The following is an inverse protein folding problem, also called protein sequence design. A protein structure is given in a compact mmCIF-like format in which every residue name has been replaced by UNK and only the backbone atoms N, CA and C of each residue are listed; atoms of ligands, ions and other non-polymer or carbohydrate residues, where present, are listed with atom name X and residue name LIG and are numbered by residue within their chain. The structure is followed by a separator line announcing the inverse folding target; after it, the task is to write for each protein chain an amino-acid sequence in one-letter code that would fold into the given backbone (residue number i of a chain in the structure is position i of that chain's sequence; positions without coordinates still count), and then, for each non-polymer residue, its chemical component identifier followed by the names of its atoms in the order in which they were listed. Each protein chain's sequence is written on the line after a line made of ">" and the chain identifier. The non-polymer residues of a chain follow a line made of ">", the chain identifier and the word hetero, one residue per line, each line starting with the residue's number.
data_IF_050647615491
#
_entry.id   IF_050647615491
#
_cell.length_a   1.000
_cell.length_b   1.000
_cell.length_c   1.000
_cell.angle_alpha   90.00
_cell.angle_beta   90.00
_cell.angle_gamma   90.00
#
_symmetry.space_group_name_H-M   'P 1'
#
loop_
_entity.id
_entity.type
_entity.pdbx_description
1 polymer ?
#
# COMPACT_ATOMS: atom_id res chain seq x y z
N UNK A 1 38.03 1.51 21.75
CA UNK A 1 37.85 0.53 20.92
C UNK A 1 36.78 0.76 20.03
N UNK A 2 36.72 -0.01 18.71
CA UNK A 2 35.93 -0.61 17.45
C UNK A 2 36.02 0.96 16.28
N UNK A 3 36.76 1.91 16.27
CA UNK A 3 36.89 3.01 15.16
C UNK A 3 36.55 2.21 14.06
N UNK A 4 35.89 3.40 13.11
CA UNK A 4 36.01 3.09 11.71
C UNK A 4 36.48 2.41 11.06
N UNK A 5 37.82 2.77 11.36
CA UNK A 5 39.20 2.33 10.79
C UNK A 5 39.45 0.76 11.05
N UNK A 6 39.60 0.39 12.50
CA UNK A 6 39.65 -0.54 13.15
C UNK A 6 38.87 -1.08 12.33
N UNK A 7 37.15 -1.40 12.19
CA UNK A 7 36.13 -2.45 11.54
C UNK A 7 36.21 -2.65 10.17
N UNK A 8 37.09 -1.43 9.18
CA UNK A 8 37.28 -0.99 8.10
C UNK A 8 38.95 -2.15 7.66
N UNK A 9 39.99 -2.08 8.73
CA UNK A 9 40.81 -2.96 8.09
C UNK A 9 40.24 -4.83 8.80
N UNK A 10 39.29 -4.99 9.87
CA UNK A 10 39.08 -6.29 10.16
C UNK A 10 38.64 -7.20 8.96
N UNK A 11 37.46 -6.26 8.46
CA UNK A 11 36.33 -6.30 7.33
C UNK A 11 37.27 -7.10 5.78
N UNK A 12 38.48 -5.95 5.84
CA UNK A 12 39.55 -6.39 4.62
C UNK A 12 40.30 -7.78 5.18
N UNK A 13 40.70 -7.82 5.75
CA UNK A 13 41.35 -8.78 6.38
C UNK A 13 40.45 -10.26 6.45
N UNK A 14 39.24 -10.24 6.55
CA UNK A 14 38.33 -11.21 6.61
C UNK A 14 38.01 -11.82 4.80
N UNK A 15 37.73 -10.63 4.83
CA UNK A 15 37.29 -10.88 2.68
C UNK A 15 38.17 -11.56 2.47
N UNK A 16 39.20 -10.86 2.44
CA UNK A 16 40.81 -11.53 1.68
C UNK A 16 40.95 -13.07 2.24
N UNK A 17 40.82 -13.61 3.07
CA UNK A 17 40.95 -15.00 3.97
C UNK A 17 40.11 -15.74 3.44
N UNK A 18 38.46 -15.10 3.42
CA UNK A 18 37.24 -15.63 2.53
C UNK A 18 37.75 -16.34 1.42
N UNK A 19 38.15 -15.20 0.76
CA UNK A 19 38.68 -15.42 -0.89
C UNK A 19 40.13 -16.53 -0.83
N UNK A 20 40.78 -16.54 -0.16
CA UNK A 20 41.75 -17.75 -0.37
C UNK A 20 41.18 -18.92 0.22
N UNK A 21 40.31 -18.81 0.72
CA UNK A 21 40.14 -20.32 1.14
C UNK A 21 39.18 -20.75 0.50
N UNK A 22 37.84 -20.00 -0.08
CA UNK A 22 36.84 -20.32 -0.50
C UNK A 22 35.43 -20.62 0.45
N UNK A 23 35.58 -19.84 1.18
CA UNK A 23 34.46 -20.24 2.17
C UNK A 23 33.59 -18.96 2.07
N UNK A 24 32.26 -19.30 2.55
CA UNK A 24 31.27 -17.66 2.42
C UNK A 24 31.29 -17.51 3.78
N UNK A 25 31.32 -16.16 3.73
CA UNK A 25 31.73 -15.20 4.82
C UNK A 25 29.87 -13.93 5.34
N UNK A 26 29.88 -14.25 6.54
CA UNK A 26 28.53 -13.68 6.60
C UNK A 26 28.89 -12.72 8.00
N UNK A 27 28.82 -11.61 7.61
CA UNK A 27 29.15 -10.57 8.59
C UNK A 27 27.52 -9.70 8.91
N UNK A 28 27.53 -9.54 10.15
CA UNK A 28 26.67 -8.65 10.73
C UNK A 28 26.58 -7.30 10.97
N UNK A 29 26.41 -6.24 10.60
CA UNK A 29 26.59 -5.01 10.88
C UNK A 29 24.95 -4.60 11.70
N UNK A 30 24.95 -3.74 12.71
CA UNK A 30 23.98 -3.13 13.72
C UNK A 30 24.09 -1.78 13.17
N UNK A 31 22.74 -1.42 12.85
CA UNK A 31 22.64 0.13 12.44
C UNK A 31 22.39 0.78 14.22
N UNK A 32 23.53 1.75 13.86
CA UNK A 32 23.55 2.29 15.27
C UNK A 32 23.17 4.13 15.18
N UNK A 33 22.39 4.96 16.07
CA UNK A 33 22.48 6.36 15.59
C UNK A 33 22.98 7.53 15.98
N UNK A 34 24.28 6.46 17.10
CA UNK A 34 24.71 7.59 17.39
C UNK A 34 26.72 7.26 16.48
N UNK A 35 26.77 6.75 15.20
CA UNK A 35 28.36 7.12 14.59
C UNK A 35 29.40 6.41 15.69
N UNK A 36 29.45 5.87 16.47
CA UNK A 36 30.30 5.84 17.14
C UNK A 36 31.06 4.30 16.84
N UNK A 37 30.47 3.40 16.39
CA UNK A 37 30.87 2.32 15.89
C UNK A 37 30.78 2.58 14.18
N UNK A 38 31.55 2.08 13.22
CA UNK A 38 31.24 1.84 12.01
C UNK A 38 29.77 1.10 11.32
N UNK A 39 29.13 1.98 11.31
CA UNK A 39 27.62 1.73 10.25
C UNK A 39 28.13 0.78 9.18
N UNK A 40 26.64 -0.10 9.18
CA UNK A 40 27.19 -1.17 7.73
C UNK A 40 27.35 -0.30 6.71
N UNK A 41 26.57 0.81 6.40
CA UNK A 41 27.22 1.34 5.31
C UNK A 41 28.63 1.83 5.02
N UNK A 42 29.48 1.51 6.30
CA UNK A 42 31.04 2.09 6.10
C UNK A 42 31.57 1.48 5.65
N UNK A 43 31.08 0.12 5.29
CA UNK A 43 31.35 -1.41 4.60
C UNK A 43 31.39 -2.13 3.53
N UNK A 44 29.87 -1.35 3.11
CA UNK A 44 29.44 -1.54 1.58
C UNK A 44 30.55 -1.89 0.61
N UNK A 45 31.33 -1.30 -0.02
CA UNK A 45 31.99 -0.82 -0.45
C UNK A 45 33.13 -2.32 0.04
N UNK A 46 33.58 -2.68 0.77
CA UNK A 46 34.12 -3.75 1.37
C UNK A 46 33.89 -5.05 0.54
N UNK A 47 32.52 -5.52 0.68
CA UNK A 47 32.07 -6.99 0.70
C UNK A 47 31.40 -6.62 -0.74
N UNK A 48 31.00 -8.30 -1.22
CA UNK A 48 30.89 -8.44 -2.06
C UNK A 48 29.60 -8.47 -2.18
N UNK A 49 28.66 -8.66 -0.94
CA UNK A 49 27.10 -8.80 -1.39
C UNK A 49 26.73 -7.75 0.21
N UNK A 50 25.56 -6.81 -0.19
CA UNK A 50 24.91 -5.88 0.67
C UNK A 50 23.77 -6.43 1.01
N UNK A 51 23.37 -6.79 2.09
CA UNK A 51 21.88 -7.24 2.50
C UNK A 51 20.94 -6.21 3.74
N UNK A 52 20.30 -5.57 4.09
CA UNK A 52 19.65 -4.71 4.64
C UNK A 52 18.81 -5.65 5.47
N UNK A 53 18.29 -5.95 6.41
CA UNK A 53 16.88 -6.38 7.27
C UNK A 53 16.53 -5.63 8.13
N UNK A 54 15.26 -5.53 7.73
CA UNK A 54 14.16 -4.23 7.92
C UNK A 54 13.07 -4.61 8.38
N UNK A 55 12.24 -3.90 9.05
CA UNK A 55 10.34 -4.20 9.40
C UNK A 55 10.18 -2.93 10.66
N UNK A 56 9.11 -2.73 10.36
CA UNK A 56 8.18 -1.56 11.26
C UNK A 56 8.32 -2.46 12.29
N UNK A 57 7.90 -1.37 13.51
CA UNK A 57 8.46 -1.67 14.67
C UNK A 57 6.89 -2.61 15.27
N UNK A 58 5.71 -2.09 14.80
CA UNK A 58 4.67 -2.97 14.95
C UNK A 58 4.05 -3.61 14.17
N UNK A 59 4.73 -4.43 13.20
CA UNK A 59 4.44 -5.31 12.19
C UNK A 59 5.59 -6.22 12.29
N UNK A 60 4.48 -7.53 12.33
CA UNK A 60 5.75 -9.05 12.63
C UNK A 60 6.47 -9.21 11.18
N UNK A 61 6.12 -8.35 10.32
CA UNK A 61 6.90 -8.56 8.77
C UNK A 61 8.47 -8.06 8.65
N UNK A 62 9.22 -8.74 8.32
CA UNK A 62 10.87 -7.75 7.80
C UNK A 62 10.65 -8.66 6.81
N UNK A 63 11.92 -7.71 6.13
CA UNK A 63 12.19 -7.95 4.67
C UNK A 63 13.22 -7.90 4.18
N UNK A 64 14.47 -8.98 3.80
CA UNK A 64 15.47 -8.62 3.51
C UNK A 64 15.48 -7.97 2.13
N UNK A 65 16.26 -6.99 1.98
CA UNK A 65 16.71 -6.28 0.91
C UNK A 65 18.32 -6.16 0.24
N UNK A 66 18.29 -6.89 -0.95
CA UNK A 66 19.82 -6.67 -1.35
C UNK A 66 19.89 -4.97 -1.94
N UNK A 67 21.26 -4.50 -1.34
CA UNK A 67 21.18 -3.20 -2.01
C UNK A 67 22.90 -3.18 -2.85
N UNK A 68 23.48 -4.56 -2.64
CA UNK A 68 24.56 -4.73 -3.64
C UNK A 68 24.66 -6.22 -3.98
N UNK A 69 24.86 -6.77 -5.16
CA UNK A 69 25.17 -8.13 -5.21
C UNK A 69 25.73 -8.58 -6.64
N UNK A 70 27.65 -8.52 -6.18
CA UNK A 70 28.15 -9.45 -7.33
C UNK A 70 28.46 -10.68 -8.13
N UNK A 71 26.86 -11.18 -7.16
CA UNK A 71 26.67 -12.56 -7.55
C UNK A 71 25.66 -12.95 -8.19
N UNK A 72 24.61 -11.56 -8.23
CA UNK A 72 23.52 -11.87 -9.11
C UNK A 72 22.35 -10.63 -9.05
N UNK A 73 21.13 -10.35 -8.87
CA UNK A 73 20.37 -9.39 -8.54
C UNK A 73 20.50 -8.80 -7.58
N UNK A 74 19.79 -7.42 -7.61
CA UNK A 74 19.89 -6.78 -6.43
C UNK A 74 18.47 -6.41 -5.83
N UNK A 75 17.56 -6.66 -6.89
CA UNK A 75 15.95 -6.61 -6.86
C UNK A 75 15.40 -6.94 -6.49
N UNK A 76 15.84 -8.81 -5.37
CA UNK A 76 15.08 -9.41 -4.94
C UNK A 76 14.84 -8.84 -3.53
N UNK A 77 13.28 -9.30 -2.87
CA UNK A 77 12.90 -9.28 -1.28
C UNK A 77 12.47 -9.97 -0.96
N UNK A 78 13.31 -10.61 0.02
CA UNK A 78 12.76 -11.71 1.10
C UNK A 78 11.69 -10.99 2.06
N UNK A 79 10.94 -11.62 2.01
CA UNK A 79 9.69 -11.37 3.03
C UNK A 79 9.77 -13.19 3.94
N UNK A 80 9.53 -12.39 5.47
CA UNK A 80 9.76 -12.96 7.05
C UNK A 80 8.73 -13.01 7.50
N UNK A 81 8.35 -13.61 8.25
CA UNK A 81 7.65 -13.65 9.16
C UNK A 81 8.08 -13.69 10.84
N UNK A 82 8.13 -12.35 11.69
CA UNK A 82 8.50 -12.99 13.08
C UNK A 82 7.64 -13.77 14.25
N UNK A 83 7.92 -14.46 14.33
CA UNK A 83 7.02 -15.50 15.55
C UNK A 83 7.44 -15.81 16.33
N UNK A 84 6.79 -16.30 17.58
CA UNK A 84 7.47 -16.48 18.99
C UNK A 84 8.46 -17.60 18.79
N UNK A 85 8.52 -18.13 17.71
CA UNK A 85 9.57 -19.95 17.26
C UNK A 85 10.74 -19.25 16.85
N UNK A 86 10.91 -17.82 16.20
CA UNK A 86 11.74 -17.04 15.28
C UNK A 86 11.71 -16.80 14.46
N UNK A 87 11.93 -16.75 12.94
CA UNK A 87 11.97 -16.28 11.86
C UNK A 87 11.72 -17.09 10.77
N UNK A 88 10.63 -16.76 10.36
CA UNK A 88 10.04 -17.79 9.18
C UNK A 88 9.60 -17.02 7.87
N UNK A 89 10.21 -17.62 6.50
CA UNK A 89 10.29 -17.03 4.98
C UNK A 89 8.74 -17.45 4.75
N UNK A 90 7.97 -15.95 4.35
CA UNK A 90 6.54 -15.95 3.66
C UNK A 90 7.05 -15.65 2.14
N UNK A 91 6.92 -16.86 0.81
CA UNK A 91 6.62 -16.88 -0.44
C UNK A 91 5.61 -15.85 -0.98
N UNK A 92 4.23 -15.46 -0.61
CA UNK A 92 3.38 -14.60 -0.70
C UNK A 92 2.91 -13.95 0.96
N UNK A 93 3.24 -12.75 0.78
CA UNK A 93 3.24 -11.76 2.06
C UNK A 93 2.02 -10.91 1.29
N UNK A 94 1.32 -11.10 0.25
CA UNK A 94 -0.02 -10.41 -0.30
C UNK A 94 -0.89 -10.50 0.90
N UNK A 95 -1.29 -11.68 1.58
CA UNK A 95 -2.56 -11.69 2.52
C UNK A 95 -2.01 -10.72 3.52
N UNK A 96 -1.41 -10.71 3.73
CA UNK A 96 -0.77 -9.63 5.42
C UNK A 96 -0.92 -8.40 5.44
N UNK A 97 -1.01 -7.72 3.69
CA UNK A 97 -1.66 -6.59 3.59
C UNK A 97 -2.64 -6.29 3.20
N UNK A 98 -3.60 -7.19 3.13
CA UNK A 98 -5.12 -6.85 2.57
C UNK A 98 -5.44 -7.41 3.68
N UNK A 99 -6.75 -6.32 3.79
CA UNK A 99 -8.15 -6.67 4.90
C UNK A 99 -8.88 -7.36 4.70
N UNK A 100 -9.15 -8.89 5.07
CA UNK A 100 -9.97 -9.90 4.66
C UNK A 100 -11.54 -9.75 5.09
N UNK A 101 -12.30 -8.36 4.81
CA UNK A 101 -13.31 -8.03 4.66
C UNK A 101 -14.46 -8.68 3.76
N UNK A 102 -15.29 -9.56 4.53
CA UNK A 102 -16.48 -10.34 3.83
C UNK A 102 -17.45 -9.04 2.85
N UNK A 103 -17.68 -7.94 2.67
CA UNK A 103 -18.08 -6.58 2.27
C UNK A 103 -17.29 -5.63 1.79
N UNK A 104 -17.35 -5.13 0.87
CA UNK A 104 -16.87 -4.00 0.61
C UNK A 104 -16.91 -3.06 1.30
N UNK A 105 -16.01 -1.62 2.13
CA UNK A 105 -16.69 -0.67 2.57
C UNK A 105 -15.79 0.14 1.82
N UNK A 106 -16.83 1.68 1.69
CA UNK A 106 -16.21 2.77 1.68
C UNK A 106 -14.96 3.45 2.12
N UNK A 107 -14.08 4.09 1.58
CA UNK A 107 -12.75 4.48 1.87
C UNK A 107 -11.96 3.54 1.30
N UNK A 108 -11.95 2.26 1.24
CA UNK A 108 -11.16 0.95 0.76
C UNK A 108 -10.51 1.26 -0.72
N UNK A 109 -9.32 0.94 -1.06
CA UNK A 109 -8.81 1.04 -2.60
C UNK A 109 -7.67 0.08 -2.07
N UNK A 110 -7.20 -0.77 -3.31
CA UNK A 110 -5.88 -1.77 -2.98
C UNK A 110 -5.61 -1.12 -4.02
N UNK A 111 -4.25 -1.13 -4.17
CA UNK A 111 -3.12 -1.16 -5.30
C UNK A 111 -2.27 -2.23 -5.14
N UNK A 112 -1.54 -2.03 -6.22
CA UNK A 112 -0.16 -2.93 -6.81
C UNK A 112 1.22 -2.03 -6.19
N UNK A 113 2.20 -1.70 -5.51
CA UNK A 113 3.50 -1.29 -5.26
C UNK A 113 4.46 -2.02 -5.72
N UNK A 114 5.70 -1.16 -6.43
CA UNK A 114 6.87 -2.22 -6.58
C UNK A 114 7.91 -2.18 -5.26
N UNK A 115 8.48 -3.12 -4.59
CA UNK A 115 9.29 -2.72 -3.90
C UNK A 115 10.70 -3.36 -4.40
N UNK A 116 11.57 -2.79 -5.16
CA UNK A 116 12.73 -3.13 -6.36
C UNK A 116 11.99 -3.65 -7.38
N UNK A 117 12.39 -5.01 -7.70
CA UNK A 117 11.21 -5.43 -8.76
C UNK A 117 10.02 -5.95 -8.34
N UNK A 118 9.99 -6.45 -7.44
CA UNK A 118 9.04 -7.19 -6.35
C UNK A 118 7.64 -6.49 -6.28
N UNK A 119 6.68 -7.41 -6.67
CA UNK A 119 4.91 -6.51 -6.94
C UNK A 119 4.08 -6.69 -5.12
N UNK A 120 3.89 -5.83 -4.93
CA UNK A 120 3.32 -6.30 -3.36
C UNK A 120 2.18 -4.90 -3.36
N UNK A 121 0.97 -6.04 -3.36
CA UNK A 121 -0.54 -5.61 -2.55
C UNK A 121 -0.52 -4.91 -1.68
N UNK A 122 -0.98 -3.98 -1.89
CA UNK A 122 -1.32 -2.77 -0.66
C UNK A 122 -2.85 -2.25 -0.85
N UNK A 123 -3.16 -1.99 0.95
CA UNK A 123 -4.73 -1.12 0.97
C UNK A 123 -4.39 0.44 1.37
N UNK A 124 -4.86 0.72 1.20
CA UNK A 124 -4.89 1.69 1.52
C UNK A 124 -6.71 2.66 1.99
N UNK A 125 -6.55 2.91 2.96
CA UNK A 125 -7.94 3.38 3.44
C UNK A 125 -8.41 5.11 3.75
N UNK A 126 -9.03 5.40 4.04
CA UNK A 126 -9.57 6.96 3.86
C UNK A 126 -11.28 6.67 5.00
N UNK A 127 -10.79 7.68 6.14
CA UNK A 127 -11.70 8.23 6.54
C UNK A 127 -12.20 9.59 7.18
N UNK A 128 -13.44 10.32 6.37
CA UNK A 128 -13.47 11.42 6.36
C UNK A 128 -14.88 11.62 7.95
N UNK A 129 -14.32 12.72 8.42
CA UNK A 129 -15.18 12.97 9.59
C UNK A 129 -15.54 14.58 9.68
N UNK A 130 -16.66 14.58 10.30
CA UNK A 130 -16.83 16.21 10.45
C UNK A 130 -15.82 17.11 11.40
N UNK A 131 -15.34 18.09 11.15
CA UNK A 131 -14.42 18.80 11.93
C UNK A 131 -15.05 19.23 13.30
N UNK A 132 -14.44 18.84 14.39
CA UNK A 132 -14.60 19.59 15.78
C UNK A 132 -14.73 21.29 15.82
N UNK A 133 -14.44 21.75 14.74
CA UNK A 133 -14.11 23.08 14.91
C UNK A 133 -12.67 23.49 14.45
N UNK A 134 -12.04 24.59 14.31
CA UNK A 134 -10.45 24.87 13.87
C UNK A 134 -10.19 24.30 12.45
N UNK A 135 -8.79 24.67 12.13
CA UNK A 135 -8.45 24.09 10.99
C UNK A 135 -8.97 22.34 10.96
N UNK A 136 -9.26 21.78 9.97
CA UNK A 136 -9.48 20.68 9.35
C UNK A 136 -8.01 19.52 10.18
N UNK A 137 -8.17 18.69 10.69
CA UNK A 137 -7.28 17.86 10.97
C UNK A 137 -6.78 16.61 9.81
N UNK A 138 -5.61 16.40 9.67
CA UNK A 138 -5.27 15.82 8.98
C UNK A 138 -4.12 14.38 9.70
N UNK A 139 -4.57 13.16 9.98
CA UNK A 139 -4.03 12.22 10.15
C UNK A 139 -3.64 10.79 9.27
N UNK A 140 -1.98 10.77 9.14
CA UNK A 140 -1.64 10.09 7.71
C UNK A 140 -0.96 9.17 8.03
N UNK A 141 -0.83 7.68 8.05
CA UNK A 141 0.61 6.76 8.14
C UNK A 141 0.73 5.92 7.25
N UNK A 142 1.57 5.55 7.07
CA UNK A 142 1.83 4.75 6.31
C UNK A 142 2.09 4.91 4.91
N UNK A 143 2.19 6.76 4.31
CA UNK A 143 1.78 7.18 3.22
C UNK A 143 2.72 8.60 3.50
N UNK A 144 3.09 9.52 2.62
CA UNK A 144 3.61 10.45 3.45
C UNK A 144 2.69 11.78 3.14
N UNK A 145 2.41 12.98 4.18
CA UNK A 145 2.03 13.73 4.11
C UNK A 145 1.77 14.69 3.41
N UNK A 146 2.85 15.24 2.95
CA UNK A 146 3.06 15.97 1.69
C UNK A 146 2.42 15.64 0.44
N UNK A 147 2.07 14.12 0.24
CA UNK A 147 1.55 13.45 -0.97
C UNK A 147 0.04 13.50 -0.40
N UNK A 148 -0.25 13.12 0.30
CA UNK A 148 -1.59 13.26 0.89
C UNK A 148 -2.46 14.36 0.84
N UNK A 149 -1.44 15.45 0.82
CA UNK A 149 -2.43 16.90 1.03
C UNK A 149 -2.37 17.17 -0.60
N UNK A 150 -1.65 17.17 -1.32
CA UNK A 150 -1.26 17.28 -3.05
C UNK A 150 -2.26 16.35 -3.62
N UNK A 151 -2.92 15.40 -3.39
CA UNK A 151 -3.82 14.60 -3.97
C UNK A 151 -4.83 15.06 -3.34
N UNK A 152 -5.00 15.12 -2.37
CA UNK A 152 -7.26 15.95 -1.60
C UNK A 152 -6.77 16.95 -2.50
N UNK A 153 -5.56 18.21 -2.95
CA UNK A 153 -5.82 19.12 -3.10
C UNK A 153 -5.82 19.34 -4.81
N UNK A 154 -5.92 18.19 -5.69
CA UNK A 154 -5.87 17.93 -6.76
C UNK A 154 -7.29 17.43 -7.24
N UNK A 155 -7.72 16.50 -5.72
CA UNK A 155 -9.13 16.28 -6.10
C UNK A 155 -10.42 17.30 -5.72
N UNK A 156 -10.34 18.70 -5.02
CA UNK A 156 -10.78 19.27 -4.57
C UNK A 156 -10.87 20.32 -6.09
N UNK A 157 -9.57 20.67 -6.60
CA UNK A 157 -9.30 21.53 -7.74
C UNK A 157 -10.11 20.71 -9.04
N UNK A 158 -9.34 19.51 -8.83
CA UNK A 158 -10.38 19.18 -10.79
C UNK A 158 -11.57 18.09 -10.56
N UNK A 159 -11.83 17.67 -9.47
CA UNK A 159 -12.82 17.07 -9.21
C UNK A 159 -13.70 17.31 -8.65
N UNK A 160 -13.77 18.62 -8.16
CA UNK A 160 -14.64 19.54 -7.42
C UNK A 160 -15.56 19.03 -6.19
N UNK A 161 -14.73 17.70 -5.39
CA UNK A 161 -14.42 17.22 -4.13
C UNK A 161 -14.27 18.12 -2.89
N UNK A 162 -15.53 18.59 -2.40
CA UNK A 162 -14.93 19.72 -0.76
C UNK A 162 -14.44 18.80 0.50
N UNK A 163 -13.28 18.02 -0.18
CA UNK A 163 -13.13 17.13 0.84
C UNK A 163 -12.28 17.72 1.70
N UNK A 164 -11.46 18.73 1.39
CA UNK A 164 -10.26 19.83 2.08
C UNK A 164 -10.77 20.42 3.51
N UNK A 165 -12.20 20.39 3.42
CA UNK A 165 -12.89 21.01 4.68
C UNK A 165 -13.62 19.95 5.85
N UNK A 166 -13.19 18.87 5.49
CA UNK A 166 -13.45 17.45 6.30
C UNK A 166 -12.23 17.01 7.30
N UNK A 167 -11.83 16.42 7.90
CA UNK A 167 -11.05 15.99 8.79
C UNK A 167 -10.66 14.89 8.12
N UNK A 168 -9.61 14.53 7.78
CA UNK A 168 -8.90 13.43 7.13
C UNK A 168 -7.78 12.33 7.74
N UNK A 169 -8.32 10.99 7.93
CA UNK A 169 -7.85 10.19 8.21
C UNK A 169 -7.40 8.54 6.86
N UNK A 170 -5.95 9.06 7.24
CA UNK A 170 -5.65 8.15 6.05
C UNK A 170 -4.68 7.29 6.04
N UNK A 171 -4.61 6.05 6.10
CA UNK A 171 -3.47 5.26 6.45
C UNK A 171 -3.46 3.99 5.60
N UNK A 172 -2.37 3.17 5.41
CA UNK A 172 -2.27 1.72 5.01
C UNK A 172 -2.62 0.58 5.98
N UNK A 173 -2.78 -0.57 5.77
CA UNK A 173 -3.02 -1.74 6.14
C UNK A 173 -2.26 -2.59 6.24
N UNK A 174 -1.25 -3.45 7.33
CA UNK A 174 -0.58 -4.68 7.67
C UNK A 174 0.90 -3.53 7.85
N UNK A 175 0.86 -2.56 8.14
CA UNK A 175 1.93 -1.88 8.66
C UNK A 175 3.20 -1.36 7.47
N UNK A 176 2.34 -1.50 5.82
CA UNK A 176 2.42 -1.55 4.84
C UNK A 176 2.96 0.42 3.94
N UNK A 177 4.23 0.75 3.81
CA UNK A 177 4.75 1.81 3.86
C UNK A 177 4.43 2.41 2.14
N UNK A 178 3.65 2.89 1.46
CA UNK A 178 3.33 3.22 0.16
C UNK A 178 4.32 4.20 -0.04
N UNK A 179 5.54 4.00 -0.49
CA UNK A 179 6.43 5.00 -0.97
C UNK A 179 6.42 5.19 -2.92
N UNK A 180 5.57 4.55 -3.35
CA UNK A 180 5.85 4.44 -4.89
C UNK A 180 4.50 5.03 -5.40
N UNK A 181 4.64 6.46 -6.06
CA UNK A 181 3.73 6.77 -6.85
C UNK A 181 2.89 6.06 -7.31
N UNK A 182 2.52 4.93 -8.01
CA UNK A 182 1.86 4.34 -8.12
C UNK A 182 0.79 3.80 -7.20
N UNK A 183 0.45 4.31 -5.94
CA UNK A 183 -0.42 4.37 -4.83
C UNK A 183 -1.03 5.86 -4.86
N UNK A 184 -0.66 7.05 -5.84
CA UNK A 184 -1.54 8.27 -5.97
C UNK A 184 -3.13 8.33 -6.58
N UNK A 185 -3.21 7.18 -7.28
CA UNK A 185 -4.67 7.01 -7.29
C UNK A 185 -5.20 6.23 -6.12
N UNK A 186 -4.51 5.00 -5.90
CA UNK A 186 -5.25 4.44 -4.52
C UNK A 186 -5.86 5.41 -3.73
N UNK A 187 -5.11 6.40 -3.24
CA UNK A 187 -4.89 7.11 -2.28
C UNK A 187 -6.44 7.83 -3.13
N UNK A 188 -6.08 8.82 -3.87
CA UNK A 188 -7.72 9.20 -4.58
C UNK A 188 -8.50 8.82 -4.64
N UNK A 189 -8.75 7.62 -4.82
CA UNK A 189 -9.81 6.56 -4.91
C UNK A 189 -10.45 6.03 -3.78
N UNK A 190 -9.63 6.16 -2.82
CA UNK A 190 -10.47 5.85 -1.22
C UNK A 190 -10.76 7.42 -0.88
N UNK A 191 -9.91 8.40 -0.76
CA UNK A 191 -10.84 9.39 -0.07
C UNK A 191 -12.23 9.39 -1.18
N UNK A 192 -11.94 9.74 -2.45
CA UNK A 192 -13.54 9.77 -3.13
C UNK A 192 -14.82 8.50 -2.88
N UNK A 193 -14.33 7.71 -2.55
CA UNK A 193 -14.98 6.26 -2.07
C UNK A 193 -15.44 7.07 -0.87
N UNK A 194 -14.68 7.31 0.38
CA UNK A 194 -15.22 7.82 1.45
C UNK A 194 -16.21 8.78 1.27
N UNK A 195 -15.82 10.00 0.92
CA UNK A 195 -16.48 11.11 0.63
C UNK A 195 -17.65 10.56 0.24
N UNK A 196 -17.70 9.75 -1.42
CA UNK A 196 -19.21 9.12 -1.94
C UNK A 196 -19.88 8.26 -1.09
N UNK A 197 -19.64 7.60 -0.05
CA UNK A 197 -19.71 7.08 0.76
C UNK A 197 -20.33 5.41 -0.02
N UNK A 198 -19.73 5.08 -1.52
CA UNK A 198 -20.03 4.41 -2.32
C UNK A 198 -18.26 3.36 -1.94
N UNK A 199 -18.25 2.02 -2.24
CA UNK A 199 -17.33 1.16 -1.74
C UNK A 199 -16.76 0.62 -3.32
N UNK A 200 -15.49 0.51 -3.40
CA UNK A 200 -14.68 0.09 -4.53
C UNK A 200 -14.99 -1.38 -4.76
N UNK A 201 -14.84 -1.99 -5.44
CA UNK A 201 -15.42 -3.77 -5.28
C UNK A 201 -14.03 -3.86 -4.85
N UNK A 202 -13.91 -5.41 -3.53
CA UNK A 202 -12.55 -5.78 -3.11
C UNK A 202 -11.78 -6.69 -4.40
N UNK A 203 -12.23 -6.90 -5.84
CA UNK A 203 -11.65 -7.31 -7.05
C UNK A 203 -11.14 -6.76 -7.52
N UNK A 204 -10.96 -5.34 -7.00
CA UNK A 204 -10.30 -4.02 -8.36
C UNK A 204 -9.50 -3.37 -7.47
N UNK A 205 -7.69 -3.62 -8.58
CA UNK A 205 -6.96 -2.64 -8.21
C UNK A 205 -6.52 -1.38 -8.91
N UNK A 206 -6.47 -1.03 -8.34
CA UNK A 206 -6.06 0.96 -8.70
C UNK A 206 -4.49 1.10 -8.83
N UNK A 207 -3.90 1.60 -9.99
CA UNK A 207 -2.04 1.78 -9.87
C UNK A 207 -2.44 3.08 -10.50
N UNK A 208 -1.60 3.96 -10.45
CA UNK A 208 -1.27 5.42 -11.22
C UNK A 208 -0.77 6.18 -10.41
N UNK A 209 0.19 7.47 -11.06
CA UNK A 209 0.25 8.50 -10.34
C UNK A 209 -0.42 9.58 -10.61
N UNK A 210 -0.63 10.73 -9.70
CA UNK A 210 -1.63 11.66 -9.88
C UNK A 210 -0.81 13.42 -10.37
N UNK A 211 -0.86 13.54 -11.10
CA UNK A 211 0.02 14.73 -11.54
C UNK A 211 -1.33 15.81 -11.05
N UNK A 212 -0.60 17.26 -10.96
CA UNK A 212 -1.13 18.36 -10.35
C UNK A 212 -2.32 18.76 -11.45
N UNK A 213 -2.31 19.08 -12.59
CA UNK A 213 -2.79 19.44 -13.48
C UNK A 213 -4.47 18.39 -13.58
N UNK A 214 -4.68 16.99 -12.91
CA UNK A 214 -5.74 16.34 -12.70
C UNK A 214 -5.49 15.02 -13.94
N UNK A 215 -4.65 14.78 -14.63
CA UNK A 215 -3.95 13.83 -15.38
C UNK A 215 -3.33 12.26 -14.69
N UNK A 216 -3.41 11.29 -15.45
CA UNK A 216 -2.96 10.37 -14.74
C UNK A 216 -1.85 9.53 -15.78
N UNK A 217 -1.22 9.39 -14.76
CA UNK A 217 0.43 9.20 -15.63
C UNK A 217 0.79 7.61 -15.10
N UNK A 218 1.32 6.90 -16.18
CA UNK A 218 1.41 5.71 -15.93
C UNK A 218 3.38 5.53 -15.02
N UNK A 219 2.87 4.39 -15.01
CA UNK A 219 4.58 4.01 -13.52
C UNK A 219 5.09 3.24 -14.25
N UNK A 220 6.34 2.92 -13.88
CA UNK A 220 7.36 1.79 -13.69
C UNK A 220 6.67 0.49 -13.44
N UNK A 221 7.14 -0.42 -14.64
CA UNK A 221 6.74 -2.32 -14.40
C UNK A 221 5.05 -1.69 -14.34
N UNK A 222 4.74 -1.52 -14.77
CA UNK A 222 2.62 -1.74 -15.04
C UNK A 222 2.59 -3.47 -15.69
N UNK A 223 3.59 -4.04 -16.35
CA UNK A 223 2.73 -5.37 -16.46
C UNK A 223 2.88 -5.97 -15.05
N UNK A 224 3.96 -5.80 -15.02
CA UNK A 224 4.72 -6.69 -13.39
C UNK A 224 3.38 -6.50 -12.24
N UNK A 225 3.03 -5.27 -12.39
CA UNK A 225 1.73 -4.80 -11.32
C UNK A 225 1.08 -5.53 -11.72
N UNK A 226 0.39 -5.54 -12.92
CA UNK A 226 -1.07 -6.29 -13.67
C UNK A 226 -0.89 -7.97 -13.42
N UNK A 227 0.37 -8.28 -13.83
CA UNK A 227 0.47 -9.76 -13.52
C UNK A 227 0.26 -10.33 -12.18
N UNK A 228 0.63 -9.50 -11.01
CA UNK A 228 0.70 -10.14 -9.78
C UNK A 228 -0.45 -9.83 -9.26
N UNK A 229 -1.57 -8.78 -9.95
CA UNK A 229 -3.46 -8.63 -9.41
C UNK A 229 -3.92 -9.91 -9.86
N UNK A 230 -3.42 -10.17 -11.28
CA UNK A 230 -3.86 -11.35 -11.89
C UNK A 230 -3.53 -12.66 -10.87
N UNK A 231 -2.62 -12.72 -10.34
CA UNK A 231 -1.99 -14.02 -9.90
C UNK A 231 -2.78 -13.97 -8.47
N UNK A 232 -3.27 -12.75 -8.13
CA UNK A 232 -3.62 -12.92 -6.75
C UNK A 232 -5.63 -13.00 -7.50
N UNK A 233 -6.06 -13.02 -8.33
CA UNK A 233 -7.27 -13.09 -8.76
C UNK A 233 -8.41 -11.87 -8.45
N UNK A 234 -7.14 -10.47 -8.47
CA UNK A 234 -7.89 -9.53 -8.82
C UNK A 234 -8.71 -9.42 -10.70
N UNK A 235 -9.96 -8.90 -10.47
CA UNK A 235 -10.42 -9.27 -12.22
C UNK A 235 -10.70 -7.70 -12.82
N UNK A 236 -10.44 -6.70 -12.11
CA UNK A 236 -10.65 -5.04 -12.40
C UNK A 236 -9.06 -4.50 -11.80
N UNK A 237 -8.54 -3.76 -12.83
CA UNK A 237 -7.54 -2.96 -12.71
C UNK A 237 -7.93 -1.16 -13.72
N UNK A 238 -8.02 -0.22 -12.35
CA UNK A 238 -8.35 0.93 -13.24
C UNK A 238 -6.85 1.74 -12.95
N UNK A 239 -6.70 2.21 -14.32
CA UNK A 239 -5.19 2.54 -14.68
C UNK A 239 -4.86 3.61 -15.92
N UNK A 240 -3.92 4.42 -15.53
CA UNK A 240 -3.49 5.49 -16.66
C UNK A 240 -3.96 4.90 -18.31
N UNK A 241 -4.64 5.86 -18.66
CA UNK A 241 -4.35 5.35 -20.18
C UNK A 241 -3.18 5.34 -20.88
N UNK A 242 -3.32 4.37 -21.97
CA UNK A 242 -1.83 3.53 -22.61
C UNK A 242 -0.80 2.42 -21.92
N UNK A 243 -1.17 2.33 -20.61
CA UNK A 243 -0.69 1.09 -19.89
C UNK A 243 -0.45 -0.08 -20.87
N UNK A 244 -1.39 -0.49 -21.81
CA UNK A 244 -1.07 -1.75 -22.50
C UNK A 244 -1.86 -2.93 -22.17
N UNK A 245 -2.29 -4.11 -23.38
CA UNK A 245 -2.64 -5.16 -22.95
C UNK A 245 -2.70 -5.63 -21.24
N UNK A 246 -3.76 -5.75 -20.53
CA UNK A 246 -4.00 -6.67 -19.14
C UNK A 246 -3.68 -8.06 -19.68
N UNK A 247 -3.37 -8.82 -18.59
CA UNK A 247 -3.04 -9.90 -18.57
C UNK A 247 -4.55 -10.89 -18.82
N UNK A 248 -4.41 -11.54 -18.94
CA UNK A 248 -5.87 -12.88 -18.88
C UNK A 248 -6.89 -12.69 -17.44
N UNK A 249 -7.77 -12.78 -18.17
CA UNK A 249 -8.65 -12.48 -16.73
C UNK A 249 -8.97 -11.08 -15.97
N UNK A 250 -7.90 -10.45 -16.09
CA UNK A 250 -7.67 -9.18 -15.98
C UNK A 250 -8.10 -7.98 -17.04
N UNK A 251 -9.62 -6.97 -16.08
CA UNK A 251 -10.71 -6.20 -17.16
C UNK A 251 -9.69 -5.16 -16.69
N UNK A 252 -8.72 -4.53 -17.61
CA UNK A 252 -7.99 -2.87 -17.54
C UNK A 252 -9.51 -2.08 -17.74
N UNK A 253 -9.34 -0.78 -16.93
CA UNK A 253 -10.25 0.44 -16.95
C UNK A 253 -9.21 1.53 -16.95
N UNK A 254 -8.93 2.40 -18.70
CA UNK A 254 -8.33 3.03 -18.62
C UNK A 254 -8.45 4.00 -18.33
N UNK A 255 -7.99 4.92 -17.57
CA UNK A 255 -8.67 6.87 -17.09
C UNK A 255 -7.47 7.65 -17.82
N UNK A 256 -7.70 8.66 -18.88
CA UNK A 256 -6.21 9.27 -18.68
C UNK A 256 -6.16 10.85 -17.51
N UNK A 257 -7.70 10.41 -16.65
CA UNK A 257 -7.45 11.90 -15.61
C UNK A 257 -7.99 11.75 -14.48
N UNK A 258 -8.27 11.94 -13.39
CA UNK A 258 -8.79 12.43 -12.01
C UNK A 258 -10.48 11.52 -12.34
N UNK A 259 -10.84 12.93 -13.04
CA UNK A 259 -12.58 13.05 -13.10
C UNK A 259 -12.74 11.82 -14.60
N UNK A 260 -11.85 11.29 -15.30
CA UNK A 260 -12.08 9.88 -15.61
C UNK A 260 -11.86 8.60 -15.13
N UNK A 261 -11.22 8.96 -14.39
CA UNK A 261 -11.12 7.56 -12.59
C UNK A 261 -12.92 7.43 -12.32
N UNK A 262 -12.94 8.75 -11.89
CA UNK A 262 -13.97 8.81 -10.87
C UNK A 262 -15.59 8.20 -11.41
N UNK A 263 -15.31 8.45 -12.68
CA UNK A 263 -16.70 7.77 -13.38
C UNK A 263 -16.83 6.57 -13.15
N UNK A 264 -15.75 5.83 -13.63
CA UNK A 264 -15.49 4.40 -13.40
C UNK A 264 -16.16 3.87 -12.10
N UNK A 265 -15.79 4.95 -11.32
CA UNK A 265 -16.25 4.32 -9.58
C UNK A 265 -17.94 4.46 -9.78
N UNK A 266 -18.33 5.69 -10.47
CA UNK A 266 -19.93 5.61 -10.22
C UNK A 266 -20.61 4.38 -11.47
N UNK A 267 -20.03 3.74 -12.53
CA UNK A 267 -20.50 3.10 -13.05
C UNK A 267 -20.44 1.20 -12.29
N UNK A 268 -19.10 1.23 -11.57
CA UNK A 268 -18.82 0.24 -10.95
C UNK A 268 -20.24 0.06 -10.33
N UNK A 269 -20.41 1.15 -9.51
CA UNK A 269 -21.40 1.34 -8.42
C UNK A 269 -22.88 0.73 -8.85
N UNK A 270 -23.28 1.40 -10.40
CA UNK A 270 -24.58 1.50 -11.00
C UNK A 270 -24.66 -0.02 -11.17
N UNK A 271 -23.51 -0.91 -11.68
CA UNK A 271 -23.62 -1.77 -12.20
C UNK A 271 -24.32 -3.42 -10.66
N UNK A 272 -22.94 -2.88 -9.81
CA UNK A 272 -23.94 -3.71 -8.44
C UNK A 272 -25.24 -3.57 -8.01
N UNK A 273 -25.93 -2.03 -8.04
CA UNK A 273 -27.21 -2.00 -8.19
C UNK A 273 -28.23 -2.43 -8.40
N UNK A 274 -28.12 -2.80 -9.93
CA UNK A 274 -28.68 -3.93 -10.27
C UNK A 274 -28.73 -5.33 -10.35
N UNK A 275 -27.48 -5.75 -9.97
CA UNK A 275 -27.16 -7.23 -9.76
C UNK A 275 -27.77 -7.74 -8.40
N UNK A 276 -28.09 -7.12 -7.08
CA UNK A 276 -28.24 -6.70 -5.93
C UNK A 276 -30.34 -6.33 -6.35
N UNK A 277 -30.57 -7.92 -6.12
CA UNK A 277 -32.57 -7.63 -5.87
C UNK A 277 -32.32 -6.94 -4.75
N UNK A 278 -33.65 -5.66 -4.95
CA UNK A 278 -34.33 -5.26 -3.85
C UNK A 278 -34.75 -6.08 -2.32
N UNK A 279 -33.61 -5.73 -1.53
CA UNK A 279 -34.14 -6.31 -0.34
C UNK A 279 -35.43 -5.71 -0.05
N UNK A 280 -36.41 -6.51 0.04
CA UNK A 280 -37.55 -6.39 0.96
C UNK A 280 -37.87 -5.54 1.91
N UNK A 281 -38.72 -4.17 1.52
CA UNK A 281 -39.32 -3.58 2.70
C UNK A 281 -39.38 -4.59 3.59
N UNK A 282 -38.89 -3.98 5.10
CA UNK A 282 -38.97 -4.72 6.06
C UNK A 282 -40.07 -3.55 6.67
N UNK A 283 -41.52 -4.42 6.47
CA UNK A 283 -42.58 -4.60 7.46
C UNK A 283 -42.21 -4.04 8.65
N UNK A 284 -41.92 -2.66 9.01
CA UNK A 284 -42.31 -2.56 10.74
C UNK A 284 -43.42 -3.22 11.41
N UNK A 285 -43.74 -3.67 12.20
CA UNK A 285 -45.25 -4.21 12.59
C UNK A 285 -45.57 -2.81 13.29
N UNK A 286 -46.77 -2.58 12.53
CA UNK A 286 -48.00 -1.10 12.94
C UNK A 286 -48.35 -1.82 14.47
N UNK A 287 -47.62 -1.36 15.41
CA UNK A 287 -47.92 -1.42 17.10
C UNK A 287 -49.15 -1.44 17.27
N UNK A 288 -50.27 -2.03 17.83
CA UNK A 288 -51.47 -1.94 17.89
C UNK A 288 -51.35 -1.41 19.57
N UNK A 289 -52.35 -0.05 19.45
CA UNK A 289 -52.43 0.85 20.78
C UNK A 289 -53.84 0.03 21.14
N UNK A 290 -53.50 -0.77 21.89
CA UNK A 290 -54.99 -1.42 22.27
C UNK A 290 -54.99 -1.14 23.96
N UNK A 291 -55.95 -0.72 24.43
CA UNK A 291 -56.07 0.24 25.86
C UNK A 291 -56.25 -1.09 26.56
N UNK A 292 -55.98 -0.92 27.99
CA UNK A 292 -56.22 -1.03 28.94
C UNK A 292 -56.82 -0.59 29.61
N UNK A 293 -58.80 -1.21 29.99
CA UNK A 293 -59.19 -0.14 31.25
C UNK A 293 -58.57 -0.89 32.55
N UNK A 294 -58.78 0.06 33.43
CA UNK A 294 -58.96 0.48 34.81
C UNK A 294 -59.86 -0.37 35.16
N UNK A 295 -59.97 -0.99 35.93
CA UNK A 295 -60.65 -1.19 37.53
C UNK A 295 -62.15 -2.37 37.63
N UNK A 296 -61.88 -2.62 39.18
CA UNK A 296 -62.51 -3.21 39.72
C UNK A 296 -63.40 -4.68 39.56
#
# INVERSE_FOLDING_TARGET
>A
MGGVTQVKAVTSGLTAAAKRTGVALLLVGHVTKDGAIAGPRSLEHLVDVVLHFDGDRNSALRMVRCVKNRFGTTDEVGCFLLQDKGIEGVNDPSGLFLDQRPEPVPGTAITVTLDGKRPLIGEVQALLARPSGGSPRRAVSGIDHARAAMITAVLETHARLPISVTDIFLSTVGGMRLTDPSSDLAVAMALASAYANLPLPSTAVIIGEVGLAGDLRRVAGMERRLAEAARQGFTTALIPAGCGAAPQGLRALEAPSIVAALHHLVDVTKHRRATLTPLHQLDLPRGDVGAEHNKW
#
